data_IF_270361249138
#
_entry.id   IF_270361249138
#
_cell.length_a   1.000
_cell.length_b   1.000
_cell.length_c   1.000
_cell.angle_alpha   90.00
_cell.angle_beta   90.00
_cell.angle_gamma   90.00
#
_symmetry.space_group_name_H-M   'P 1'
#
loop_
_entity.id
_entity.type
_entity.pdbx_description
1 polymer ?
#
# COMPACT_ATOMS: atom_id res chain seq x y z
N UNK A 1 -5.74 -11.75 -11.52
CA UNK A 1 -6.58 -10.69 -10.40
C UNK A 1 -7.63 -10.34 -11.08
N UNK A 2 -8.41 -10.39 -10.43
CA UNK A 2 -9.78 -9.68 -11.10
C UNK A 2 -10.11 -7.85 -9.99
N UNK A 3 -10.77 -7.26 -10.07
CA UNK A 3 -10.99 -5.83 -9.37
C UNK A 3 -11.02 -5.98 -8.31
N UNK A 4 -12.18 -6.96 -7.60
CA UNK A 4 -12.90 -7.19 -6.29
C UNK A 4 -11.23 -7.88 -5.21
N UNK A 5 -10.68 -8.35 -6.14
CA UNK A 5 -9.34 -9.06 -5.48
C UNK A 5 -8.21 -8.05 -5.09
N UNK A 6 -8.23 -7.19 -6.06
CA UNK A 6 -7.36 -5.73 -5.67
C UNK A 6 -8.15 -4.41 -4.60
N UNK A 7 -8.85 -4.70 -4.62
CA UNK A 7 -10.05 -3.75 -3.59
C UNK A 7 -9.86 -4.61 -2.74
N UNK A 8 -9.97 -5.58 -2.08
CA UNK A 8 -9.40 -6.60 -0.90
C UNK A 8 -7.90 -6.35 -0.28
N UNK A 9 -7.10 -6.22 -1.48
CA UNK A 9 -5.95 -6.11 -1.10
C UNK A 9 -5.91 -4.28 -0.57
N UNK A 10 -5.90 -4.29 -1.12
CA UNK A 10 -5.63 -2.04 -1.00
C UNK A 10 -6.79 -1.87 0.50
N UNK A 11 -7.81 -2.53 0.71
CA UNK A 11 -8.19 -2.54 2.01
C UNK A 11 -7.58 -2.92 3.01
N UNK A 12 -7.15 -4.05 2.99
CA UNK A 12 -5.66 -4.62 3.51
C UNK A 12 -4.70 -3.88 4.31
N UNK A 13 -4.28 -3.35 3.02
CA UNK A 13 -2.85 -2.44 3.35
C UNK A 13 -3.32 -0.93 3.64
N UNK A 14 -4.77 -0.32 3.45
CA UNK A 14 -5.28 0.84 4.52
C UNK A 14 -5.46 0.82 5.62
N UNK A 15 -5.84 -0.23 5.73
CA UNK A 15 -6.43 -0.74 7.34
C UNK A 15 -5.27 -1.04 8.11
N UNK A 16 -3.80 -1.42 7.82
CA UNK A 16 -2.89 -1.93 8.67
C UNK A 16 -2.46 -3.35 8.52
N UNK A 17 -3.09 -3.96 7.81
CA UNK A 17 -3.17 -5.30 7.59
C UNK A 17 -2.25 -6.25 7.47
N UNK A 18 -0.94 -5.72 6.34
CA UNK A 18 0.00 -5.84 5.93
C UNK A 18 1.37 -6.02 6.77
N UNK A 19 2.38 -6.36 6.32
CA UNK A 19 3.42 -6.13 6.68
C UNK A 19 4.69 -5.66 5.60
N UNK A 20 5.99 -4.75 6.09
CA UNK A 20 6.89 -4.60 4.85
C UNK A 20 7.08 -5.80 4.42
N UNK A 21 7.23 -7.08 4.55
CA UNK A 21 7.67 -8.23 3.63
C UNK A 21 6.43 -8.43 2.78
N UNK A 22 5.44 -9.16 3.27
CA UNK A 22 3.73 -9.58 2.86
C UNK A 22 3.86 -8.27 1.51
N UNK A 23 3.73 -7.10 1.73
CA UNK A 23 3.64 -6.05 0.71
C UNK A 23 4.14 -5.97 -0.30
N UNK A 24 5.43 -6.08 0.01
CA UNK A 24 6.27 -5.98 -1.29
C UNK A 24 6.94 -7.60 -2.07
N UNK A 25 6.14 -8.48 -1.32
CA UNK A 25 6.13 -9.88 -1.86
C UNK A 25 4.92 -10.14 -2.80
N UNK A 26 3.80 -9.44 -2.44
CA UNK A 26 2.50 -9.33 -3.07
C UNK A 26 2.57 -8.69 -4.42
N UNK A 27 3.38 -7.37 -3.85
CA UNK A 27 3.54 -6.44 -4.99
C UNK A 27 4.63 -6.88 -6.40
N UNK A 28 5.59 -7.41 -6.07
CA UNK A 28 6.43 -8.30 -7.11
C UNK A 28 5.95 -9.53 -7.88
N UNK A 29 5.10 -9.89 -6.81
CA UNK A 29 4.21 -11.32 -8.02
C UNK A 29 3.19 -10.79 -8.60
N UNK A 30 2.36 -9.14 -8.28
CA UNK A 30 1.79 -9.14 -8.93
C UNK A 30 1.58 -7.65 -9.94
N UNK A 31 2.95 -7.19 -9.88
CA UNK A 31 3.59 -6.13 -10.91
C UNK A 31 2.64 -6.18 -12.25
N UNK A 32 3.19 -6.83 -12.77
CA UNK A 32 2.60 -6.97 -14.32
C UNK A 32 1.08 -6.56 -14.64
N UNK A 33 0.79 -7.49 -13.62
CA UNK A 33 -1.01 -7.31 -13.39
C UNK A 33 -1.49 -6.11 -13.64
N UNK A 34 -0.18 -5.28 -12.40
CA UNK A 34 -1.28 -3.82 -11.49
C UNK A 34 -1.22 -3.04 -12.91
N UNK A 35 -0.27 -3.09 -13.28
CA UNK A 35 0.49 -2.08 -14.50
C UNK A 35 -0.75 -2.54 -15.98
N UNK A 36 -1.57 -3.08 -15.67
CA UNK A 36 -2.86 -3.20 -16.72
C UNK A 36 -4.19 -2.68 -15.70
N UNK A 37 -4.30 -2.94 -14.73
CA UNK A 37 -5.52 -2.96 -13.80
C UNK A 37 -5.41 -1.17 -13.44
N UNK A 38 -4.17 -0.93 -13.28
CA UNK A 38 -4.53 0.55 -12.86
C UNK A 38 -4.30 1.70 -13.99
N UNK A 39 -4.28 2.83 -13.53
CA UNK A 39 -3.59 3.66 -14.67
C UNK A 39 -2.15 4.08 -13.77
N UNK A 40 -1.49 4.91 -14.67
CA UNK A 40 -0.30 5.06 -14.94
C UNK A 40 -0.04 6.00 -12.96
N UNK A 41 -0.85 6.80 -12.86
CA UNK A 41 -0.74 7.62 -11.81
C UNK A 41 -0.64 6.42 -9.95
N UNK A 42 -1.77 6.24 -10.02
CA UNK A 42 -2.34 4.76 -9.40
C UNK A 42 -1.25 4.21 -9.07
N UNK A 43 -0.61 3.35 -10.34
CA UNK A 43 0.41 2.21 -10.22
C UNK A 43 1.26 2.91 -9.54
N UNK A 44 2.11 4.25 -9.70
CA UNK A 44 3.53 4.96 -9.04
C UNK A 44 2.68 5.19 -7.95
N UNK A 45 1.86 5.67 -7.73
CA UNK A 45 1.22 5.84 -6.04
C UNK A 45 1.76 4.21 -5.24
N UNK A 46 0.74 3.59 -5.76
CA UNK A 46 0.61 2.16 -4.75
C UNK A 46 2.35 1.59 -4.81
N UNK A 47 3.24 1.54 -5.99
CA UNK A 47 4.15 0.84 -5.93
C UNK A 47 5.04 1.46 -5.02
N UNK A 48 5.59 0.31 -3.78
CA UNK A 48 6.13 0.58 -3.05
C UNK A 48 7.81 1.16 -3.39
N UNK A 49 8.30 2.23 -2.49
CA UNK A 49 9.69 2.53 -2.82
C UNK A 49 10.88 1.53 -2.24
N UNK A 50 11.68 2.24 -2.62
CA UNK A 50 12.75 1.75 -1.79
C UNK A 50 13.87 2.55 -0.99
N UNK A 51 13.65 2.28 0.29
CA UNK A 51 14.16 2.94 1.61
C UNK A 51 15.10 2.17 2.47
N UNK A 52 15.86 3.05 3.45
CA UNK A 52 16.50 2.44 4.28
C UNK A 52 16.07 2.07 5.90
N UNK A 53 14.62 2.91 5.65
CA UNK A 53 13.40 2.58 6.85
C UNK A 53 12.18 1.67 6.18
N UNK A 54 12.72 0.64 6.98
CA UNK A 54 11.47 -0.77 6.74
C UNK A 54 9.93 0.12 6.27
N UNK A 55 9.17 0.88 6.99
CA UNK A 55 7.96 0.99 7.44
C UNK A 55 7.70 1.84 6.30
N UNK A 56 9.22 2.84 5.22
CA UNK A 56 8.01 4.00 4.22
C UNK A 56 7.87 3.30 3.15
N UNK A 57 7.94 2.19 2.61
CA UNK A 57 7.75 1.48 1.86
C UNK A 57 6.24 1.10 1.46
N UNK A 58 5.46 0.63 3.04
CA UNK A 58 4.60 0.43 2.93
C UNK A 58 3.71 1.63 3.11
N UNK A 59 4.38 2.30 3.90
CA UNK A 59 3.03 3.67 4.25
C UNK A 59 3.16 4.19 3.44
N UNK A 60 3.79 4.63 2.01
CA UNK A 60 3.73 5.14 1.04
C UNK A 60 2.94 4.93 0.46
N UNK A 61 2.81 3.36 0.21
CA UNK A 61 2.20 2.79 -0.35
C UNK A 61 0.19 3.15 0.15
N UNK A 62 -0.03 2.72 1.08
CA UNK A 62 -0.99 2.77 2.10
C UNK A 62 -1.53 4.29 1.67
N UNK A 63 -1.00 5.49 1.74
CA UNK A 63 -1.41 6.16 0.97
C UNK A 63 -2.01 6.39 -0.33
N UNK A 64 -1.38 5.84 -1.14
CA UNK A 64 -1.70 5.03 -2.22
C UNK A 64 -3.17 4.59 -2.57
N UNK A 65 -3.37 3.70 -1.95
CA UNK A 65 -4.35 3.10 -1.60
C UNK A 65 -5.33 3.60 -0.91
N UNK A 66 -5.36 4.44 -0.08
CA UNK A 66 -6.41 5.31 0.71
C UNK A 66 -7.34 6.13 -0.86
N UNK A 67 -6.14 6.94 -1.47
CA UNK A 67 -6.52 7.56 -2.48
C UNK A 67 -6.95 6.93 -3.93
N UNK A 68 -7.01 5.58 -3.93
CA UNK A 68 -7.40 4.98 -5.02
C UNK A 68 -9.47 4.57 -4.31
N UNK A 69 -9.10 4.00 -3.01
CA UNK A 69 -10.69 3.39 -2.13
C UNK A 69 -11.27 4.81 -2.32
N UNK A 70 -10.87 5.95 -1.67
CA UNK A 70 -11.11 7.07 -1.64
C UNK A 70 -12.56 7.43 -3.18
N UNK A 71 -11.43 7.65 -3.89
CA UNK A 71 -11.76 7.61 -5.47
C UNK A 71 -12.99 6.62 -6.11
N UNK A 72 -13.27 5.08 -5.75
CA UNK A 72 -13.93 4.52 -5.85
C UNK A 72 -15.57 4.33 -4.87
N UNK A 73 -15.24 5.12 -3.91
CA UNK A 73 -16.39 5.42 -3.34
C UNK A 73 -16.54 4.06 -2.52
N UNK A 74 -15.19 2.98 -2.17
CA UNK A 74 -15.12 1.91 -0.93
C UNK A 74 -15.03 2.59 0.58
N UNK A 75 -15.67 2.06 1.32
CA UNK A 75 -15.80 2.56 2.46
C UNK A 75 -14.61 1.65 3.17
N UNK A 76 -13.82 2.46 4.04
CA UNK A 76 -12.51 1.61 4.80
C UNK A 76 -12.34 2.88 6.39
N UNK A 77 -11.70 1.80 7.23
CA UNK A 77 -11.22 2.73 8.43
C UNK A 77 -9.55 2.25 8.14
N UNK A 78 -9.07 3.77 7.96
CA UNK A 78 -7.52 3.81 7.60
C UNK A 78 -6.92 3.78 9.28
N UNK A 79 -5.60 2.86 9.20
CA UNK A 79 -5.11 2.53 10.41
C UNK A 79 -3.29 3.47 10.54
N UNK A 80 -3.39 4.37 11.49
CA UNK A 80 -1.99 4.74 11.84
C UNK A 80 -0.75 3.98 12.48
N UNK A 81 -1.18 2.72 11.85
CA UNK A 81 0.15 1.55 12.32
C UNK A 81 1.25 1.69 11.53
N UNK A 82 1.02 2.12 10.17
CA UNK A 82 2.39 2.05 9.36
C UNK A 82 2.97 3.19 9.99
N UNK A 83 2.42 4.55 9.88
CA UNK A 83 3.01 6.01 9.94
C UNK A 83 3.54 5.84 11.78
N UNK A 84 2.50 5.29 13.04
CA UNK A 84 3.90 5.12 13.86
C UNK A 84 4.83 3.93 14.19
N UNK A 85 5.03 3.18 13.23
CA UNK A 85 6.14 2.24 12.82
C UNK A 85 6.98 3.10 12.53
N UNK A 86 6.98 4.06 11.26
CA UNK A 86 7.67 4.58 10.38
C UNK A 86 8.37 5.68 11.71
N UNK A 87 7.78 6.42 12.68
CA UNK A 87 8.38 7.02 13.70
C UNK A 87 8.86 6.79 14.30
N UNK A 88 8.90 5.63 14.75
CA UNK A 88 9.48 4.81 16.06
C UNK A 88 10.55 4.32 15.25
N UNK A 89 10.89 4.06 14.10
CA UNK A 89 12.15 3.80 13.24
C UNK A 89 12.77 4.83 12.97
N UNK A 90 12.36 6.01 12.68
CA UNK A 90 12.83 7.25 12.90
C UNK A 90 13.91 7.81 14.19
N UNK A 91 12.83 7.57 15.16
CA UNK A 91 13.44 8.00 16.45
C UNK A 91 14.63 7.18 17.03
N UNK A 92 14.54 5.75 16.64
CA UNK A 92 15.16 4.77 17.03
C UNK A 92 16.87 5.16 15.90
N UNK A 93 16.77 6.29 14.82
CA UNK A 93 17.82 6.16 13.77
C UNK A 93 18.82 7.17 14.83
#
# INVERSE_FOLDING_TARGET
MNKDALTAKLLDLAEGRETPETWRSWWDEHESELETLLNRGEFLKLKPCRHGFQWVPVFGSQKGAIAILEKSGTAFEASNLYQERYLAELEAF
#
